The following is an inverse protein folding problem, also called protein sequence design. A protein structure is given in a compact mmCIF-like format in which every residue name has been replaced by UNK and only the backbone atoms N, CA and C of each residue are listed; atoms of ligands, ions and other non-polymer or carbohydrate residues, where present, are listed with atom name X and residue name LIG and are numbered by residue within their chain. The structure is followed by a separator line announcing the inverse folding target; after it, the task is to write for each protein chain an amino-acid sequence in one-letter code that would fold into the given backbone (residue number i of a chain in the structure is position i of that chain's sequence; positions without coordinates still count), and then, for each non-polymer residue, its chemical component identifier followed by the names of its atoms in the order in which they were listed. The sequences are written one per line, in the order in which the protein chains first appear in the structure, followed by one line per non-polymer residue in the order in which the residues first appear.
data_IF_159877089627
#
_entry.id   IF_159877089627
#
_cell.length_a   1.000
_cell.length_b   1.000
_cell.length_c   1.000
_cell.angle_alpha   90.00
_cell.angle_beta   90.00
_cell.angle_gamma   90.00
#
_symmetry.space_group_name_H-M   'P 1'
#
loop_
_entity.id
_entity.type
_entity.pdbx_description
1 polymer ?
#
# COMPACT_ATOMS: atom_id res chain seq x y z
N UNK A 1 -52.24 32.33 38.72
CA UNK A 1 -51.03 32.18 39.03
C UNK A 1 -51.03 33.88 38.90
N UNK A 2 -49.88 34.29 40.05
CA UNK A 2 -49.79 35.91 39.77
C UNK A 2 -48.91 35.97 38.64
N UNK A 3 -49.51 37.57 37.90
CA UNK A 3 -48.60 37.63 36.49
C UNK A 3 -47.72 37.20 36.59
N UNK A 4 -46.81 37.96 38.07
CA UNK A 4 -45.16 37.95 38.28
C UNK A 4 -44.65 36.53 38.45
N UNK A 5 -45.26 35.61 38.59
CA UNK A 5 -44.16 34.19 38.44
C UNK A 5 -44.52 33.48 37.07
N UNK A 6 -45.50 34.07 36.02
CA UNK A 6 -45.60 33.79 34.57
C UNK A 6 -44.27 34.06 33.71
N UNK A 7 -43.85 35.68 34.37
CA UNK A 7 -42.90 36.47 34.10
C UNK A 7 -41.44 35.81 34.22
N UNK A 8 -41.30 35.29 35.06
CA UNK A 8 -40.38 34.51 35.94
C UNK A 8 -40.13 33.36 35.57
N UNK A 9 -41.01 32.25 35.04
CA UNK A 9 -40.80 31.22 34.37
C UNK A 9 -40.49 31.76 32.82
N UNK A 10 -41.11 32.65 32.20
CA UNK A 10 -40.95 33.01 30.52
C UNK A 10 -39.43 33.70 30.63
N UNK A 11 -38.91 34.61 31.70
CA UNK A 11 -37.19 34.49 31.61
C UNK A 11 -36.40 33.58 31.91
N UNK A 12 -36.79 32.87 32.80
CA UNK A 12 -36.02 31.40 32.69
C UNK A 12 -36.06 30.38 31.58
N UNK A 13 -37.04 30.32 31.00
CA UNK A 13 -37.12 29.11 29.90
C UNK A 13 -36.10 30.28 28.71
N UNK A 14 -36.42 31.92 28.79
CA UNK A 14 -35.50 32.34 27.58
C UNK A 14 -33.82 32.33 27.90
N UNK A 15 -33.42 32.85 29.17
CA UNK A 15 -32.00 32.44 29.55
C UNK A 15 -31.65 30.31 29.25
N UNK A 16 -32.39 29.68 29.88
CA UNK A 16 -32.15 28.47 29.18
C UNK A 16 -32.17 28.28 27.97
N UNK A 17 -33.08 28.65 27.08
CA UNK A 17 -32.77 28.63 25.03
C UNK A 17 -31.71 29.43 24.76
N UNK A 18 -30.98 30.63 25.56
CA UNK A 18 -29.71 31.10 24.91
C UNK A 18 -28.51 30.60 25.34
N UNK A 19 -28.49 29.48 26.45
CA UNK A 19 -27.40 28.58 26.47
C UNK A 19 -27.62 27.18 25.51
N UNK A 20 -28.49 27.28 24.68
CA UNK A 20 -28.42 26.47 23.51
C UNK A 20 -28.15 26.93 22.60
N UNK A 21 -28.33 28.25 22.52
CA UNK A 21 -27.57 28.74 21.07
C UNK A 21 -26.20 28.79 21.01
N UNK A 22 -25.21 28.68 21.82
CA UNK A 22 -23.84 29.01 21.76
C UNK A 22 -23.39 27.62 21.03
N UNK A 23 -23.90 27.12 20.52
CA UNK A 23 -23.54 25.79 19.81
C UNK A 23 -22.46 26.23 18.10
N UNK A 24 -21.69 27.36 17.92
CA UNK A 24 -20.79 27.65 16.89
C UNK A 24 -19.50 28.03 17.26
N UNK A 25 -19.08 28.55 18.49
CA UNK A 25 -17.91 28.82 18.58
C UNK A 25 -16.54 28.46 18.17
N UNK A 26 -16.48 27.23 17.53
CA UNK A 26 -15.10 26.39 17.14
C UNK A 26 -15.58 25.57 15.52
N UNK A 27 -16.39 26.80 14.82
CA UNK A 27 -16.69 26.58 13.02
C UNK A 27 -15.48 27.45 12.74
N UNK A 28 -14.22 26.25 11.92
CA UNK A 28 -13.44 26.85 10.75
C UNK A 28 -13.80 26.76 9.78
N UNK A 29 -13.78 28.10 8.83
CA UNK A 29 -14.49 28.18 7.61
C UNK A 29 -13.52 27.01 6.60
N UNK A 30 -14.21 26.62 5.42
CA UNK A 30 -13.87 25.95 4.62
C UNK A 30 -12.54 27.17 3.87
N UNK A 31 -12.64 28.30 3.87
CA UNK A 31 -11.75 29.17 2.83
C UNK A 31 -10.18 29.54 4.11
N UNK A 32 -10.55 29.22 5.32
CA UNK A 32 -9.64 29.64 6.43
C UNK A 32 -8.70 28.02 6.43
N UNK A 33 -8.94 26.71 5.52
CA UNK A 33 -8.33 25.36 5.92
C UNK A 33 -7.14 25.45 4.63
N UNK A 34 -5.84 24.98 5.05
CA UNK A 34 -5.06 24.38 3.99
C UNK A 34 -4.84 22.87 3.80
N UNK A 35 -5.80 22.50 3.02
CA UNK A 35 -5.85 21.22 2.55
C UNK A 35 -5.05 19.78 2.27
N UNK A 36 -4.77 19.48 2.81
CA UNK A 36 -3.47 18.42 2.61
C UNK A 36 -4.01 17.45 1.93
N UNK A 37 -3.07 17.38 0.83
CA UNK A 37 -3.50 16.10 -0.30
C UNK A 37 -2.23 14.87 0.11
N UNK A 38 -1.12 15.16 0.17
CA UNK A 38 0.24 14.55 0.38
C UNK A 38 1.09 14.91 1.37
N UNK A 39 2.02 14.32 2.03
CA UNK A 39 2.88 14.29 3.42
C UNK A 39 4.10 13.74 3.07
N UNK A 40 5.09 14.02 2.43
CA UNK A 40 6.59 13.91 2.68
C UNK A 40 7.21 13.49 3.76
N UNK A 41 7.64 12.43 4.40
CA UNK A 41 8.43 12.84 5.60
C UNK A 41 10.14 12.33 5.25
N UNK A 42 10.97 12.82 5.39
CA UNK A 42 12.58 12.89 5.20
C UNK A 42 13.15 13.08 6.40
N UNK A 43 14.35 12.75 6.29
CA UNK A 43 15.72 12.59 7.15
C UNK A 43 16.55 14.18 6.73
N UNK A 44 16.39 15.56 7.68
CA UNK A 44 17.90 16.18 7.31
C UNK A 44 19.06 15.22 7.55
N UNK A 45 19.87 15.72 7.48
CA UNK A 45 21.64 15.48 7.46
C UNK A 45 22.00 16.02 9.34
N UNK A 46 21.22 16.73 9.97
CA UNK A 46 21.73 17.36 11.78
C UNK A 46 20.21 16.42 11.94
N UNK A 47 19.74 15.45 11.48
CA UNK A 47 18.59 14.29 12.56
C UNK A 47 17.51 15.03 12.60
N UNK A 48 16.86 15.99 11.95
CA UNK A 48 15.69 17.00 12.57
C UNK A 48 14.70 16.22 11.31
N UNK A 49 13.66 16.14 11.48
CA UNK A 49 12.46 15.45 10.24
C UNK A 49 12.43 16.97 9.27
N UNK A 50 12.53 16.58 7.75
CA UNK A 50 11.89 17.61 6.67
C UNK A 50 10.42 17.19 6.60
N UNK A 51 9.50 17.61 6.45
CA UNK A 51 8.14 17.40 5.90
C UNK A 51 8.21 18.37 5.01
N UNK A 52 7.31 17.62 3.70
CA UNK A 52 6.73 18.28 2.87
C UNK A 52 5.65 17.54 2.63
N UNK A 53 4.73 19.24 2.79
CA UNK A 53 3.24 19.25 2.30
C UNK A 53 2.66 19.84 0.88
N UNK A 54 1.96 18.67 0.52
CA UNK A 54 1.10 19.08 -0.92
C UNK A 54 -0.07 19.48 -0.50
N UNK A 55 -0.26 20.84 -0.90
CA UNK A 55 -1.45 21.40 -0.35
C UNK A 55 -1.90 22.20 -1.43
N UNK A 56 -3.59 21.59 -1.42
CA UNK A 56 -4.63 21.74 -2.46
C UNK A 56 -5.17 23.12 -2.55
N UNK A 57 -4.73 23.85 -4.09
CA UNK A 57 -5.22 25.34 -4.44
C UNK A 57 -6.86 24.88 -5.09
N UNK A 58 -7.25 25.03 -4.31
CA UNK A 58 -9.03 25.06 -4.86
C UNK A 58 -9.63 25.48 -6.37
N UNK A 59 -9.02 27.06 -6.35
CA UNK A 59 -9.32 27.68 -7.11
C UNK A 59 -8.67 27.66 -8.30
N UNK A 60 -7.21 27.09 -8.38
CA UNK A 60 -6.67 26.08 -9.25
C UNK A 60 -7.41 24.82 -9.88
N UNK A 61 -7.70 24.48 -9.26
CA UNK A 61 -8.51 22.87 -9.18
C UNK A 61 -9.56 22.51 -10.28
N UNK A 62 -10.75 23.98 -9.95
CA UNK A 62 -11.80 23.79 -10.42
C UNK A 62 -12.15 24.27 -11.73
N UNK A 63 -11.01 25.03 -12.70
CA UNK A 63 -10.49 25.32 -13.84
C UNK A 63 -11.52 24.06 -14.86
N UNK A 64 -12.33 24.39 -15.79
CA UNK A 64 -12.25 22.91 -17.08
C UNK A 64 -11.31 22.65 -18.15
N UNK A 65 -11.65 21.79 -18.81
CA UNK A 65 -10.94 21.37 -19.75
C UNK A 65 -10.42 22.28 -21.23
N UNK A 66 -10.08 23.30 -20.88
CA UNK A 66 -9.19 24.21 -22.10
C UNK A 66 -8.07 24.26 -21.58
N UNK A 67 -7.53 23.53 -22.59
CA UNK A 67 -5.77 23.07 -22.78
C UNK A 67 -5.58 24.65 -23.13
N UNK A 68 -5.23 25.47 -21.54
CA UNK A 68 -3.98 26.63 -21.74
C UNK A 68 -3.90 27.23 -20.40
N UNK A 69 -2.63 26.81 -20.17
CA UNK A 69 -1.69 27.07 -19.26
C UNK A 69 -2.47 27.43 -17.52
N UNK A 70 -3.12 26.75 -17.08
CA UNK A 70 -3.88 26.50 -15.78
C UNK A 70 -2.55 26.32 -14.66
N UNK A 71 -2.52 27.03 -14.02
CA UNK A 71 -1.29 27.15 -12.94
C UNK A 71 -1.38 25.76 -11.89
N UNK A 72 -0.62 25.79 -11.62
CA UNK A 72 0.04 24.16 -10.63
C UNK A 72 -1.23 23.88 -9.81
N UNK A 73 -2.03 22.89 -9.65
CA UNK A 73 -3.46 22.83 -8.45
C UNK A 73 -3.19 22.43 -7.27
N UNK A 74 -1.63 22.25 -7.11
CA UNK A 74 -0.71 22.29 -5.70
C UNK A 74 0.16 23.05 -5.53
N UNK A 75 0.85 23.19 -3.99
CA UNK A 75 1.81 24.01 -3.88
C UNK A 75 2.84 23.03 -2.61
N UNK A 76 3.95 23.03 -3.32
CA UNK A 76 4.45 22.47 -2.05
C UNK A 76 5.34 22.70 -1.04
N UNK A 77 5.34 22.80 0.45
CA UNK A 77 5.82 23.33 1.35
C UNK A 77 6.86 22.42 2.10
N UNK A 78 8.18 22.80 2.30
CA UNK A 78 8.79 21.99 3.02
C UNK A 78 8.99 22.50 4.33
N UNK A 79 9.00 21.90 5.44
CA UNK A 79 9.35 22.73 6.83
C UNK A 79 9.86 21.33 7.62
N UNK A 80 11.17 22.22 8.22
CA UNK A 80 11.92 21.43 9.24
C UNK A 80 11.78 21.38 10.69
N UNK A 81 11.65 20.35 11.68
CA UNK A 81 11.57 20.60 13.04
C UNK A 81 12.08 19.07 13.54
N UNK A 82 12.46 19.87 15.16
CA UNK A 82 12.62 18.41 15.81
C UNK A 82 11.74 17.45 16.24
N UNK A 83 10.33 17.74 16.16
CA UNK A 83 9.15 16.89 16.10
C UNK A 83 8.46 17.33 14.97
N UNK A 84 7.29 16.30 14.50
CA UNK A 84 6.15 16.89 13.72
C UNK A 84 5.25 17.36 14.22
N UNK A 85 5.19 17.76 15.21
CA UNK A 85 4.49 18.71 15.99
C UNK A 85 4.97 20.14 15.96
N UNK A 86 5.88 20.29 15.98
CA UNK A 86 7.49 21.92 15.49
C UNK A 86 7.33 22.18 14.11
N UNK A 87 7.44 20.78 13.14
CA UNK A 87 7.28 20.73 11.71
C UNK A 87 5.70 21.83 11.58
N UNK A 88 4.63 20.93 12.33
CA UNK A 88 3.03 21.45 11.56
C UNK A 88 3.10 23.00 12.26
N UNK A 89 3.69 23.59 13.68
CA UNK A 89 3.81 24.80 13.85
C UNK A 89 4.20 25.85 13.19
N UNK A 90 5.58 25.22 12.07
CA UNK A 90 6.20 26.23 11.50
C UNK A 90 5.35 26.21 10.47
N UNK A 91 4.70 25.08 9.78
CA UNK A 91 3.93 25.37 8.62
C UNK A 91 3.05 26.04 8.85
N UNK A 92 1.72 26.51 9.69
CA UNK A 92 0.85 27.26 10.32
C UNK A 92 1.24 28.63 10.04
N UNK A 93 2.73 29.16 10.33
CA UNK A 93 3.39 30.49 9.67
C UNK A 93 3.49 30.70 8.33
N UNK A 94 3.59 29.77 7.52
CA UNK A 94 3.68 30.14 6.32
C UNK A 94 2.61 30.19 5.60
N UNK A 95 1.14 29.10 5.32
CA UNK A 95 0.35 29.30 4.71
C UNK A 95 -0.97 30.23 4.92
N UNK A 96 -0.80 31.07 5.99
CA UNK A 96 -1.88 31.79 7.03
C UNK A 96 -2.99 31.24 6.90
N UNK A 97 -3.41 29.85 6.86
CA UNK A 97 -4.47 28.87 7.10
C UNK A 97 -4.42 27.87 7.85
N UNK A 98 -5.17 26.99 8.70
CA UNK A 98 -4.88 26.10 9.06
C UNK A 98 -4.72 24.55 8.35
N UNK A 99 -3.93 24.04 9.04
CA UNK A 99 -3.75 22.58 8.00
C UNK A 99 -4.84 21.85 8.13
N UNK A 100 -5.36 21.08 7.42
CA UNK A 100 -6.55 20.44 7.49
C UNK A 100 -5.83 18.94 6.84
N UNK A 101 -5.64 17.77 7.51
CA UNK A 101 -5.46 16.57 7.10
C UNK A 101 -6.46 15.32 6.57
N UNK A 102 -8.18 16.02 6.75
CA UNK A 102 -8.72 15.07 6.07
C UNK A 102 -9.04 14.45 4.70
N UNK A 103 -8.13 15.17 3.99
CA UNK A 103 -8.02 14.88 2.45
C UNK A 103 -7.01 14.41 2.01
N UNK A 104 -5.64 13.74 3.40
CA UNK A 104 -4.53 13.50 3.13
C UNK A 104 -4.73 12.07 2.48
N UNK A 105 -4.44 11.92 1.18
CA UNK A 105 -3.96 10.60 -0.04
C UNK A 105 -3.22 10.01 0.29
N UNK A 106 -1.97 10.24 0.30
CA UNK A 106 -0.85 10.01 0.57
C UNK A 106 0.30 9.99 1.42
N UNK A 107 0.92 9.27 2.04
CA UNK A 107 2.03 9.60 2.99
C UNK A 107 2.89 8.99 2.26
N UNK A 108 4.22 9.50 2.31
CA UNK A 108 5.74 9.19 1.60
C UNK A 108 6.42 9.15 3.18
N UNK A 109 7.27 7.90 3.06
CA UNK A 109 8.25 7.39 3.71
C UNK A 109 9.67 7.71 3.43
N UNK A 110 10.43 8.56 3.44
CA UNK A 110 11.79 8.96 2.86
C UNK A 110 12.50 7.32 3.57
N UNK A 111 13.17 7.16 2.61
CA UNK A 111 14.25 5.96 3.11
C UNK A 111 15.10 6.27 4.77
N UNK A 112 15.48 6.75 4.36
CA UNK A 112 16.45 7.34 5.86
C UNK A 112 15.45 6.81 7.08
N UNK A 113 14.13 7.72 7.42
CA UNK A 113 13.08 7.69 8.25
C UNK A 113 12.92 5.66 8.17
N UNK A 114 12.44 5.21 6.92
CA UNK A 114 12.10 3.76 7.28
C UNK A 114 13.36 2.69 7.74
N UNK A 115 14.17 3.26 7.31
CA UNK A 115 15.50 2.20 7.67
C UNK A 115 15.81 2.56 9.41
N UNK A 116 15.67 3.83 9.69
CA UNK A 116 15.52 4.02 11.37
C UNK A 116 15.01 3.71 11.90
N UNK A 117 13.61 3.50 11.62
CA UNK A 117 12.21 2.57 12.78
C UNK A 117 11.22 3.17 12.26
N UNK A 118 10.27 2.53 11.87
CA UNK A 118 8.83 3.05 11.82
C UNK A 118 7.78 3.39 13.49
N UNK A 119 8.65 2.86 14.53
CA UNK A 119 7.85 2.74 15.96
C UNK A 119 7.64 4.27 16.24
N UNK A 120 8.81 4.54 16.57
CA UNK A 120 8.23 6.30 16.54
C UNK A 120 7.37 7.02 15.91
N UNK A 121 7.29 6.90 14.69
CA UNK A 121 6.56 7.66 13.63
C UNK A 121 4.93 7.13 13.91
N UNK A 122 4.90 5.76 14.25
CA UNK A 122 3.29 5.50 14.48
C UNK A 122 2.58 5.97 16.03
N UNK A 123 3.92 6.16 16.61
CA UNK A 123 3.18 6.63 17.94
C UNK A 123 2.97 7.96 17.94
N UNK A 124 2.94 9.00 17.09
CA UNK A 124 3.24 10.36 16.56
C UNK A 124 1.92 10.30 15.97
N UNK A 125 1.73 9.46 14.65
CA UNK A 125 0.57 9.48 13.92
C UNK A 125 -0.74 9.08 14.24
N UNK A 126 -0.45 8.02 15.62
CA UNK A 126 -1.39 7.61 16.28
C UNK A 126 -2.37 8.42 17.45
N UNK A 127 -1.64 9.44 17.49
CA UNK A 127 -2.32 10.62 18.02
C UNK A 127 -3.04 11.58 17.82
N UNK A 128 -2.85 11.49 16.06
CA UNK A 128 -2.72 12.95 15.51
C UNK A 128 -4.53 12.20 14.39
N UNK A 129 -5.35 12.46 15.31
CA UNK A 129 -7.04 11.90 15.26
C UNK A 129 -7.73 12.51 13.67
N UNK A 130 -6.81 12.85 12.73
CA UNK A 130 -7.67 14.04 11.66
C UNK A 130 -6.96 12.76 10.46
N UNK A 131 -6.13 12.05 10.42
CA UNK A 131 -5.88 11.08 9.17
C UNK A 131 -6.56 10.59 9.10
N UNK A 132 -7.04 9.87 8.11
CA UNK A 132 -7.83 8.46 7.50
C UNK A 132 -7.18 7.44 7.57
N UNK A 133 -7.81 6.26 8.05
CA UNK A 133 -7.32 4.95 7.91
C UNK A 133 -6.98 4.50 6.49
N UNK A 134 -7.56 5.17 5.41
CA UNK A 134 -7.44 4.69 4.07
C UNK A 134 -6.24 5.40 3.74
N UNK A 135 -5.81 6.44 4.11
CA UNK A 135 -4.53 7.53 3.46
C UNK A 135 -3.04 6.18 2.85
N UNK A 136 -2.99 6.30 1.61
CA UNK A 136 -1.85 5.08 1.25
C UNK A 136 -0.55 5.30 1.61
N UNK A 137 -0.11 4.70 2.15
CA UNK A 137 1.54 5.00 2.39
C UNK A 137 2.74 4.46 1.89
N UNK A 138 3.67 4.52 1.10
CA UNK A 138 4.95 4.45 0.53
C UNK A 138 5.75 4.85 0.80
N UNK A 139 7.03 3.45 0.61
CA UNK A 139 8.62 4.35 1.01
C UNK A 139 9.01 4.97 -0.49
N UNK A 140 9.46 6.31 -0.65
CA UNK A 140 10.18 7.45 -1.44
C UNK A 140 11.73 6.20 -1.48
N UNK A 141 12.54 5.99 -2.51
CA UNK A 141 13.54 5.34 -2.69
C UNK A 141 14.14 6.48 -3.36
N UNK A 142 14.77 7.66 -1.97
CA UNK A 142 15.33 8.45 -2.02
C UNK A 142 14.20 9.45 -1.19
N UNK A 143 14.36 10.95 -1.89
CA UNK A 143 13.92 11.99 -0.78
C UNK A 143 12.27 11.89 -1.45
N UNK A 144 11.37 12.11 -0.30
CA UNK A 144 10.00 11.86 -0.25
C UNK A 144 9.55 13.60 -1.41
N UNK A 145 10.39 14.39 -0.37
CA UNK A 145 10.15 15.56 -1.46
C UNK A 145 10.08 15.72 -2.70
N UNK A 146 11.39 15.27 -2.86
CA UNK A 146 11.58 15.14 -4.84
C UNK A 146 10.76 14.30 -5.36
N UNK A 147 10.10 13.55 -4.58
CA UNK A 147 8.84 12.87 -5.57
C UNK A 147 7.24 13.67 -5.44
N UNK A 148 7.18 14.09 -4.43
CA UNK A 148 6.03 15.24 -4.40
C UNK A 148 6.06 16.47 -4.85
N UNK A 149 7.16 16.58 -5.51
CA UNK A 149 7.85 18.08 -6.72
C UNK A 149 7.76 17.79 -7.68
N UNK A 150 7.85 16.47 -8.02
CA UNK A 150 7.68 16.05 -9.76
C UNK A 150 6.65 16.38 -9.83
N UNK A 151 6.31 17.22 -11.45
CA UNK A 151 4.70 17.09 -12.00
C UNK A 151 4.16 15.92 -12.28
N UNK A 152 3.01 15.41 -11.89
CA UNK A 152 2.36 14.04 -12.52
C UNK A 152 1.68 14.58 -13.74
N UNK A 153 1.93 13.39 -14.22
CA UNK A 153 1.49 13.50 -16.40
C UNK A 153 0.10 13.61 -16.63
N UNK A 154 -1.05 13.24 -15.11
CA UNK A 154 -2.36 13.29 -15.70
C UNK A 154 -3.14 14.01 -15.13
N UNK A 155 -3.14 13.59 -13.15
CA UNK A 155 -3.65 14.71 -12.41
C UNK A 155 -2.73 15.64 -12.46
N UNK A 156 -3.56 16.77 -11.37
CA UNK A 156 -3.35 18.38 -11.40
C UNK A 156 -2.74 18.21 -9.58
N UNK A 157 -2.01 17.16 -9.13
CA UNK A 157 -1.69 16.97 -7.97
C UNK A 157 -1.04 15.41 -7.67
N UNK A 158 0.29 15.48 -7.45
CA UNK A 158 1.12 14.38 -7.32
C UNK A 158 0.56 13.68 -6.04
N UNK A 159 -0.36 13.66 -4.85
CA UNK A 159 -0.67 13.07 -4.42
C UNK A 159 -1.93 12.35 -4.83
N UNK A 160 -2.67 12.85 -5.52
CA UNK A 160 -3.89 12.52 -6.00
C UNK A 160 -3.35 11.02 -7.35
N UNK A 161 -1.98 11.56 -8.07
CA UNK A 161 -1.45 10.47 -8.74
C UNK A 161 -1.08 9.38 -8.20
N UNK A 162 -0.41 9.59 -7.25
CA UNK A 162 0.35 8.34 -6.34
C UNK A 162 -1.03 7.59 -5.66
N UNK A 163 -2.11 8.17 -5.22
CA UNK A 163 -3.70 7.23 -4.79
C UNK A 163 -3.97 6.73 -5.50
N UNK A 164 -3.91 6.84 -7.03
CA UNK A 164 -4.59 6.14 -7.99
C UNK A 164 -3.88 5.28 -8.80
N UNK A 165 -2.58 5.65 -9.01
CA UNK A 165 -1.68 4.64 -9.36
C UNK A 165 -1.88 2.88 -9.09
N UNK A 166 -1.85 2.84 -7.70
CA UNK A 166 -2.11 1.08 -7.17
C UNK A 166 -3.63 0.79 -8.09
N UNK A 167 -4.43 1.69 -7.79
CA UNK A 167 -5.68 1.29 -8.59
C UNK A 167 -5.84 1.01 -10.10
N UNK A 168 -4.90 1.60 -10.73
CA UNK A 168 -4.83 1.81 -12.20
C UNK A 168 -4.12 0.44 -12.24
N UNK A 169 -3.05 0.39 -11.91
CA UNK A 169 -1.77 -0.80 -11.86
C UNK A 169 -2.84 -2.60 -11.41
N UNK A 170 -3.23 -2.81 -10.83
CA UNK A 170 -4.30 -3.72 -10.03
C UNK A 170 -5.13 -3.88 -10.55
N UNK A 171 -5.68 -3.17 -11.86
CA UNK A 171 -6.80 -3.33 -13.14
C UNK A 171 -5.90 -4.80 -13.30
N UNK A 172 -4.94 -4.49 -14.01
CA UNK A 172 -4.09 -5.23 -14.74
C UNK A 172 -2.89 -5.99 -14.40
N UNK A 173 -2.01 -5.67 -13.36
CA UNK A 173 -0.73 -6.26 -13.29
C UNK A 173 -0.70 -6.16 -11.30
N UNK A 174 -1.69 -6.38 -10.43
CA UNK A 174 -1.14 -6.63 -9.09
C UNK A 174 0.02 -6.88 -8.55
N UNK A 175 0.68 -7.66 -9.32
CA UNK A 175 1.75 -8.38 -8.86
C UNK A 175 3.09 -7.43 -8.99
N UNK A 176 3.15 -6.09 -9.51
CA UNK A 176 4.30 -5.23 -9.17
C UNK A 176 4.20 -4.25 -8.40
N UNK A 177 3.32 -4.71 -7.29
CA UNK A 177 3.26 -2.86 -6.58
C UNK A 177 2.55 -3.58 -5.31
N UNK A 178 3.10 -3.49 -3.87
CA UNK A 178 2.34 -3.66 -2.89
C UNK A 178 1.77 -2.21 -2.30
N UNK A 179 0.21 -2.31 -2.10
CA UNK A 179 -0.41 -1.54 -1.49
C UNK A 179 -0.99 -1.53 -0.13
N UNK A 180 -0.56 -1.11 0.99
CA UNK A 180 -1.12 -0.87 2.01
C UNK A 180 -1.29 0.44 2.70
N UNK A 181 -2.38 0.47 3.46
CA UNK A 181 -2.58 1.69 4.19
C UNK A 181 -2.33 1.90 5.34
N UNK A 182 -2.39 3.39 5.62
CA UNK A 182 -2.12 3.57 7.18
C UNK A 182 -2.50 2.92 8.32
N UNK A 183 -3.90 2.62 8.12
CA UNK A 183 -4.60 1.72 8.80
C UNK A 183 -4.01 0.54 9.85
N UNK A 184 -3.88 -0.42 8.23
CA UNK A 184 -3.11 -1.35 7.77
C UNK A 184 -1.69 -1.64 8.26
N UNK A 185 -0.98 -0.58 7.96
CA UNK A 185 0.60 -0.12 8.17
C UNK A 185 0.78 -0.34 10.19
N UNK A 186 -0.23 0.74 10.88
CA UNK A 186 -0.07 0.11 12.17
C UNK A 186 -0.32 -0.83 12.62
N UNK A 187 -1.75 -1.31 12.18
CA UNK A 187 -2.14 -2.77 12.85
C UNK A 187 -0.58 -3.40 12.58
N UNK A 188 -0.09 -3.66 11.90
CA UNK A 188 0.97 -5.08 11.43
C UNK A 188 2.44 -3.93 12.46
N UNK A 189 2.81 -3.18 12.62
CA UNK A 189 3.19 -2.31 13.53
C UNK A 189 3.14 -3.07 14.70
N UNK A 190 1.60 -2.10 15.49
CA UNK A 190 1.42 -2.80 16.71
C UNK A 190 1.81 -4.51 17.50
N UNK A 191 1.51 -4.81 16.05
CA UNK A 191 1.21 -7.26 16.03
C UNK A 191 2.59 -7.28 16.06
N UNK A 192 3.86 -6.41 16.05
CA UNK A 192 4.98 -6.95 15.64
C UNK A 192 5.30 -7.78 14.32
N UNK A 193 4.25 -7.07 13.43
CA UNK A 193 4.43 -8.08 11.82
C UNK A 193 5.01 -7.48 11.26
N UNK A 194 5.95 -8.62 10.39
CA UNK A 194 6.83 -7.97 9.23
C UNK A 194 5.54 -7.44 8.08
N UNK A 195 5.95 -6.24 7.60
CA UNK A 195 5.10 -6.48 6.24
C UNK A 195 5.77 -5.49 4.68
N UNK A 196 5.22 -5.54 4.00
CA UNK A 196 5.84 -4.82 3.00
C UNK A 196 4.80 -3.17 2.43
N UNK A 197 5.52 -2.62 2.07
CA UNK A 197 4.65 -0.89 1.71
C UNK A 197 5.46 -0.59 0.35
N UNK A 198 4.43 -0.29 -0.98
CA UNK A 198 4.97 0.05 -1.94
C UNK A 198 6.30 0.86 -2.17
N UNK A 199 6.87 1.02 -3.13
CA UNK A 199 8.47 1.92 -3.02
C UNK A 199 7.47 2.70 -4.49
N UNK A 200 8.00 4.18 -4.45
CA UNK A 200 7.70 5.15 -5.03
C UNK A 200 9.11 5.85 -5.74
N UNK A 201 9.27 5.58 -6.83
CA UNK A 201 11.11 6.67 -7.40
C UNK A 201 10.94 7.37 -8.04
N UNK A 202 11.99 8.11 -8.90
CA UNK A 202 12.42 8.67 -9.78
C UNK A 202 12.81 7.93 -11.09
N UNK A 203 12.56 7.59 -12.20
CA UNK A 203 13.04 7.08 -12.97
C UNK A 203 12.82 8.39 -14.34
N UNK A 204 13.86 8.28 -14.74
CA UNK A 204 14.04 9.35 -15.85
C UNK A 204 13.27 10.83 -15.65
N UNK A 205 12.82 10.93 -14.40
CA UNK A 205 12.63 12.44 -13.97
C UNK A 205 11.20 11.86 -14.03
N UNK A 206 10.61 10.69 -14.22
CA UNK A 206 9.03 10.14 -14.23
C UNK A 206 8.87 9.45 -12.49
N UNK A 207 7.65 9.64 -12.39
CA UNK A 207 7.29 8.97 -11.09
C UNK A 207 6.71 7.48 -11.46
N UNK A 208 7.44 6.83 -10.40
CA UNK A 208 7.63 5.05 -11.11
C UNK A 208 6.92 4.41 -9.61
N UNK A 209 5.94 4.21 -10.12
CA UNK A 209 5.38 2.77 -8.57
C UNK A 209 5.73 1.96 -8.68
N UNK A 210 6.91 1.19 -8.53
CA UNK A 210 7.08 -0.56 -8.94
C UNK A 210 8.00 -1.05 -7.54
N UNK A 211 7.78 -2.20 -6.78
CA UNK A 211 8.75 -2.31 -5.94
C UNK A 211 8.05 -2.67 -4.57
N UNK A 212 8.56 -3.14 -3.28
CA UNK A 212 7.82 -3.65 -2.26
C UNK A 212 8.81 -3.17 -1.39
N UNK A 213 9.02 -2.30 -0.46
CA UNK A 213 9.95 -1.94 0.68
C UNK A 213 9.81 -3.06 1.91
N UNK A 214 10.47 -3.48 2.27
CA UNK A 214 10.59 -4.94 3.57
C UNK A 214 11.02 -4.49 4.26
N UNK A 215 10.00 -4.99 5.69
CA UNK A 215 10.27 -4.07 6.95
C UNK A 215 10.33 -5.07 8.13
N UNK A 216 10.97 -5.78 8.63
CA UNK A 216 11.49 -6.17 9.85
C UNK A 216 11.50 -5.24 11.20
N UNK A 217 10.62 -6.09 12.02
CA UNK A 217 10.26 -5.35 13.74
C UNK A 217 10.30 -3.96 12.96
N UNK A 218 9.17 -3.93 12.17
CA UNK A 218 9.27 -2.17 12.09
C UNK A 218 10.31 -0.96 11.33
N UNK A 219 11.46 -1.62 10.93
CA UNK A 219 12.62 -1.11 10.02
C UNK A 219 12.77 -1.79 8.58
N UNK A 220 13.36 -1.13 7.75
CA UNK A 220 13.03 -1.27 6.40
C UNK A 220 14.90 -1.84 6.36
N UNK A 221 14.46 -3.15 5.66
CA UNK A 221 15.65 -4.41 5.95
C UNK A 221 16.29 -4.18 4.03
N UNK A 222 15.04 -4.51 3.35
CA UNK A 222 15.46 -4.38 1.83
C UNK A 222 14.48 -4.23 0.77
N UNK A 223 14.28 -4.86 -0.27
CA UNK A 223 13.32 -4.33 -0.94
C UNK A 223 13.39 -5.85 -2.45
N UNK A 224 11.79 -5.90 -2.71
CA UNK A 224 11.58 -6.87 -3.51
C UNK A 224 11.31 -5.91 -4.69
N UNK A 225 11.68 -6.44 -6.04
CA UNK A 225 11.53 -6.04 -7.38
C UNK A 225 11.12 -7.18 -8.19
N UNK A 226 10.36 -6.90 -9.55
CA UNK A 226 10.51 -7.94 -10.52
C UNK A 226 9.85 -8.78 -10.31
N UNK A 227 10.98 -10.23 -10.22
CA UNK A 227 9.74 -11.69 -9.80
C UNK A 227 10.36 -12.13 -8.31
N UNK A 228 10.59 -11.50 -8.25
CA UNK A 228 10.24 -11.43 -6.03
C UNK A 228 9.46 -10.81 -5.71
N UNK A 229 8.95 -10.05 -6.28
CA UNK A 229 7.54 -9.09 -5.47
C UNK A 229 6.89 -9.40 -6.28
N UNK A 230 6.54 -10.30 -7.23
CA UNK A 230 5.70 -11.27 -7.67
C UNK A 230 5.58 -12.37 -7.42
N UNK A 231 6.56 -13.34 -6.81
CA UNK A 231 6.20 -14.19 -6.09
C UNK A 231 5.98 -13.72 -4.76
N UNK A 232 5.86 -12.77 -4.09
CA UNK A 232 5.53 -12.22 -2.88
C UNK A 232 4.15 -12.48 -2.56
N UNK A 233 3.43 -11.57 -3.71
CA UNK A 233 1.79 -10.86 -4.16
C UNK A 233 0.98 -12.64 -4.87
N UNK A 234 1.77 -13.43 -4.99
CA UNK A 234 1.03 -14.91 -5.52
C UNK A 234 0.70 -15.51 -3.87
N UNK A 235 2.33 -15.56 -3.45
CA UNK A 235 2.38 -16.36 -2.43
C UNK A 235 1.31 -15.84 -1.21
N UNK A 236 0.72 -14.72 -1.48
CA UNK A 236 -0.02 -14.01 -0.24
C UNK A 236 -1.73 -14.41 -0.65
N UNK A 237 -1.84 -14.48 -1.83
CA UNK A 237 -3.01 -14.78 -2.13
C UNK A 237 -4.35 -13.54 -3.02
N UNK A 238 -3.25 -12.53 -2.34
CA UNK A 238 -4.91 -11.05 -2.45
C UNK A 238 -4.84 -10.79 -4.22
N UNK A 239 -3.87 -11.26 -4.74
CA UNK A 239 -4.15 -11.20 -6.21
C UNK A 239 -5.56 -11.35 -7.03
N UNK A 240 -5.89 -9.87 -7.60
CA UNK A 240 -7.39 -10.51 -8.20
C UNK A 240 -7.01 -10.44 -9.60
N UNK A 241 -5.96 -10.08 -10.08
CA UNK A 241 -5.83 -9.53 -11.97
C UNK A 241 -4.66 -9.66 -11.84
N UNK A 242 -3.99 -10.23 -12.60
CA UNK A 242 -2.16 -10.23 -13.07
C UNK A 242 -2.37 -11.46 -14.25
N UNK A 243 -1.12 -10.31 -15.34
CA UNK A 243 -0.87 -10.79 -16.35
C UNK A 243 0.36 -11.65 -16.40
N UNK A 244 -0.13 -13.24 -16.58
CA UNK A 244 1.18 -13.87 -16.80
C UNK A 244 1.37 -13.99 -18.22
N UNK A 245 2.86 -13.78 -18.89
CA UNK A 245 3.15 -14.33 -19.70
C UNK A 245 4.46 -15.81 -19.30
N UNK A 246 3.89 -16.76 -20.64
CA UNK A 246 4.98 -17.62 -20.72
C UNK A 246 5.60 -17.68 -22.25
N UNK A 247 6.38 -18.14 -22.45
CA UNK A 247 7.19 -18.88 -23.44
C UNK A 247 7.44 -20.10 -23.70
N UNK A 248 7.38 -20.37 -25.17
CA UNK A 248 6.99 -21.88 -25.42
C UNK A 248 6.10 -22.86 -24.30
N UNK A 249 4.79 -22.30 -24.52
CA UNK A 249 4.09 -23.01 -23.76
C UNK A 249 3.98 -24.44 -24.14
N UNK A 250 3.55 -24.81 -25.37
CA UNK A 250 3.32 -25.78 -26.23
C UNK A 250 4.61 -25.95 -27.38
N UNK A 251 4.52 -27.39 -28.40
CA UNK A 251 5.93 -27.11 -29.45
C UNK A 251 4.98 -25.99 -30.68
N UNK A 252 3.71 -25.66 -30.62
CA UNK A 252 3.19 -24.61 -31.87
C UNK A 252 3.05 -23.32 -31.34
N UNK A 253 3.32 -22.73 -30.18
CA UNK A 253 3.31 -21.49 -29.62
C UNK A 253 4.40 -21.06 -29.22
N UNK A 254 5.06 -19.83 -29.65
CA UNK A 254 6.23 -19.09 -28.84
C UNK A 254 5.58 -18.52 -27.57
N UNK A 255 4.41 -17.58 -27.56
CA UNK A 255 3.95 -17.36 -26.24
C UNK A 255 2.55 -17.62 -26.60
N UNK A 256 2.38 -17.43 -24.90
CA UNK A 256 0.46 -17.20 -23.96
C UNK A 256 0.63 -16.05 -23.53
N UNK A 257 -0.32 -15.14 -23.17
CA UNK A 257 -0.32 -14.01 -22.64
C UNK A 257 -2.37 -14.50 -21.69
N UNK A 258 -1.62 -14.44 -20.74
CA UNK A 258 -2.70 -14.87 -19.86
C UNK A 258 -3.03 -13.89 -18.61
N UNK A 259 -4.27 -13.80 -18.34
CA UNK A 259 -5.36 -13.17 -17.25
C UNK A 259 -5.27 -13.91 -16.36
N UNK A 260 -4.63 -13.60 -14.96
CA UNK A 260 -4.75 -14.89 -14.19
C UNK A 260 -5.36 -14.25 -12.65
N UNK A 261 -6.28 -14.53 -12.16
CA UNK A 261 -6.54 -14.41 -11.13
C UNK A 261 -7.44 -15.20 -9.47
N UNK A 262 -8.05 -14.62 -9.19
CA UNK A 262 -8.82 -15.57 -8.65
C UNK A 262 -8.42 -17.04 -7.36
N UNK A 263 -7.41 -16.08 -6.73
CA UNK A 263 -6.00 -16.94 -6.63
C UNK A 263 -6.92 -17.76 -4.69
N UNK A 264 -6.32 -18.62 -4.61
CA UNK A 264 -6.79 -19.36 -3.54
C UNK A 264 -5.08 -20.09 -2.77
N UNK A 265 -4.85 -19.34 -1.58
CA UNK A 265 -3.88 -20.33 -1.28
C UNK A 265 -4.38 -20.87 0.38
N UNK A 266 -3.63 -21.59 0.42
CA UNK A 266 -3.38 -22.74 1.88
C UNK A 266 -2.27 -23.21 2.07
N UNK A 267 -1.80 -22.62 3.11
CA UNK A 267 -0.92 -22.86 3.95
C UNK A 267 -1.26 -23.95 4.92
N UNK A 268 -0.17 -25.35 5.09
CA UNK A 268 -0.09 -26.28 6.11
C UNK A 268 1.42 -26.21 6.81
N UNK A 269 1.13 -26.48 7.79
CA UNK A 269 2.26 -26.59 9.03
C UNK A 269 2.71 -27.38 9.45
N UNK A 270 3.49 -28.13 8.91
CA UNK A 270 4.21 -29.84 9.93
C UNK A 270 5.11 -29.44 10.59
N UNK A 271 5.16 -30.31 11.85
CA UNK A 271 6.01 -29.96 13.32
C UNK A 271 6.86 -31.10 13.30
N UNK A 272 7.77 -31.07 13.00
CA UNK A 272 9.10 -32.61 13.49
C UNK A 272 10.14 -31.61 14.55
N UNK A 273 9.61 -32.22 16.22
CA UNK A 273 10.45 -31.30 17.15
C UNK A 273 10.41 -29.91 16.67
N UNK A 274 11.72 -29.50 16.68
CA UNK A 274 11.71 -27.60 16.88
C UNK A 274 11.52 -27.46 15.43
N UNK A 275 11.52 -27.75 14.51
CA UNK A 275 11.56 -27.70 12.92
C UNK A 275 9.88 -27.45 12.90
N UNK A 276 9.79 -26.33 11.41
CA UNK A 276 8.68 -25.96 10.95
C UNK A 276 8.69 -26.27 9.73
N UNK A 277 8.07 -26.96 8.77
CA UNK A 277 8.15 -27.00 7.34
C UNK A 277 6.64 -26.61 6.97
N UNK A 278 6.32 -26.29 5.64
CA UNK A 278 5.54 -26.11 4.65
C UNK A 278 4.92 -26.72 3.71
N UNK A 279 3.51 -26.77 3.55
CA UNK A 279 2.90 -27.49 2.38
C UNK A 279 2.19 -26.12 1.89
N UNK A 280 2.60 -25.64 0.53
CA UNK A 280 1.63 -24.07 0.57
C UNK A 280 0.91 -24.52 -1.51
N UNK A 281 -0.66 -24.62 -1.32
CA UNK A 281 -1.25 -25.21 -2.40
C UNK A 281 -1.69 -23.48 -2.65
N UNK A 282 -1.16 -23.60 -3.92
CA UNK A 282 -1.89 -22.22 -4.76
C UNK A 282 -2.90 -22.60 -5.49
N UNK A 283 -4.12 -22.25 -5.86
CA UNK A 283 -5.20 -22.00 -7.39
C UNK A 283 -5.30 -20.97 -7.83
N UNK A 284 -5.28 -21.05 -8.98
CA UNK A 284 -5.36 -19.39 -9.70
C UNK A 284 -6.72 -19.82 -10.81
N UNK A 285 -7.36 -18.89 -11.40
CA UNK A 285 -8.53 -19.36 -12.42
C UNK A 285 -7.92 -18.17 -12.91
N UNK A 286 -8.18 -18.07 -14.55
CA UNK A 286 -7.77 -16.73 -15.21
C UNK A 286 -8.21 -17.15 -16.69
N UNK A 287 -8.14 -16.11 -17.76
CA UNK A 287 -8.37 -16.39 -19.13
C UNK A 287 -6.82 -16.05 -20.22
N UNK A 288 -6.94 -16.90 -21.22
CA UNK A 288 -6.52 -16.37 -22.49
C UNK A 288 -6.50 -15.31 -23.24
N UNK A 289 -5.70 -14.31 -23.12
CA UNK A 289 -5.70 -13.36 -23.96
C UNK A 289 -4.96 -13.55 -25.46
N UNK A 290 -3.76 -13.72 -25.71
CA UNK A 290 -3.30 -13.46 -26.85
C UNK A 290 -2.46 -15.00 -26.97
N UNK A 291 -2.05 -14.84 -28.27
CA UNK A 291 -0.85 -16.12 -28.77
C UNK A 291 -0.29 -15.73 -29.58
N UNK A 292 1.24 -16.36 -29.60
CA UNK A 292 1.47 -16.10 -30.59
C UNK A 292 2.33 -17.02 -31.53
N UNK A 293 2.40 -17.76 -32.19
CA UNK A 293 1.81 -16.56 -33.80
C UNK A 293 -0.34 -16.75 -33.78
N UNK A 294 -0.45 -15.67 -33.75
CA UNK A 294 -1.86 -15.66 -33.71
C UNK A 294 -2.68 -16.16 -35.05
N UNK A 295 -2.22 -16.48 -35.68
CA UNK A 295 -3.15 -17.62 -36.19
C UNK A 295 -3.32 -18.99 -35.63
N UNK A 296 -2.65 -19.89 -34.93
CA UNK A 296 -2.69 -20.94 -34.41
C UNK A 296 -4.20 -20.96 -33.49
N UNK A 297 -5.30 -22.01 -33.64
CA UNK A 297 -6.16 -22.41 -32.97
C UNK A 297 -5.86 -22.95 -31.67
N UNK A 298 -6.40 -22.24 -30.53
CA UNK A 298 -6.46 -23.19 -29.46
C UNK A 298 -7.90 -24.13 -29.09
N UNK A 299 -7.93 -25.14 -29.27
CA UNK A 299 -9.15 -25.90 -29.14
C UNK A 299 -8.94 -27.22 -28.27
N UNK A 300 -7.83 -27.71 -28.23
CA UNK A 300 -7.77 -28.93 -27.80
C UNK A 300 -7.53 -28.95 -26.51
N UNK A 301 -7.94 -29.89 -25.58
CA UNK A 301 -7.91 -29.84 -23.80
C UNK A 301 -6.11 -29.69 -23.75
N UNK A 302 -5.27 -30.83 -25.08
CA UNK A 302 -3.87 -30.51 -24.48
C UNK A 302 -3.00 -29.56 -24.86
N UNK A 303 -3.64 -28.47 -25.96
CA UNK A 303 -2.81 -27.25 -26.05
C UNK A 303 -3.43 -26.57 -24.64
N UNK A 304 -4.48 -26.67 -24.30
CA UNK A 304 -4.98 -25.52 -23.03
C UNK A 304 -4.10 -26.07 -21.88
N UNK A 305 -4.32 -27.58 -21.67
CA UNK A 305 -3.08 -28.18 -20.75
C UNK A 305 -1.45 -27.63 -20.38
N UNK A 306 -1.19 -27.21 -21.63
CA UNK A 306 0.18 -27.29 -22.03
C UNK A 306 0.56 -25.83 -21.62
N UNK A 307 -0.27 -24.90 -21.97
CA UNK A 307 -0.57 -23.52 -21.33
C UNK A 307 -0.22 -23.45 -19.85
N UNK A 308 -1.38 -24.06 -19.80
CA UNK A 308 -1.69 -24.45 -17.75
C UNK A 308 -0.20 -25.13 -17.30
N UNK A 309 -0.03 -25.80 -17.60
CA UNK A 309 1.43 -26.49 -16.79
C UNK A 309 3.11 -25.43 -17.19
N UNK A 310 2.67 -24.67 -18.39
CA UNK A 310 3.61 -23.73 -18.38
C UNK A 310 3.36 -22.64 -17.56
N UNK A 311 2.09 -22.00 -17.49
CA UNK A 311 1.94 -21.07 -16.04
C UNK A 311 2.02 -21.44 -14.64
N UNK A 312 1.28 -22.41 -14.24
CA UNK A 312 2.10 -23.29 -13.34
C UNK A 312 3.66 -22.98 -13.08
N UNK A 313 4.55 -23.60 -13.92
CA UNK A 313 5.91 -23.91 -13.51
C UNK A 313 6.48 -22.27 -13.83
N UNK A 314 5.72 -21.02 -13.87
CA UNK A 314 6.08 -19.56 -14.31
C UNK A 314 6.05 -19.34 -12.69
N UNK A 315 4.77 -19.40 -12.50
CA UNK A 315 4.44 -19.02 -11.06
C UNK A 315 5.21 -19.48 -9.78
N UNK A 316 5.46 -20.86 -10.06
CA UNK A 316 6.23 -21.79 -8.97
C UNK A 316 7.42 -20.92 -9.12
N UNK A 317 8.20 -20.79 -10.25
CA UNK A 317 9.39 -19.97 -10.31
C UNK A 317 9.70 -18.78 -9.83
N UNK A 318 8.74 -17.84 -10.03
CA UNK A 318 8.08 -16.39 -9.08
C UNK A 318 8.12 -17.08 -7.31
N UNK A 319 7.83 -17.86 -7.49
CA UNK A 319 7.11 -18.13 -5.40
C UNK A 319 8.63 -17.97 -5.33
N UNK A 320 9.42 -19.33 -6.01
CA UNK A 320 10.89 -19.66 -5.06
C UNK A 320 11.94 -18.24 -5.22
N UNK A 321 11.66 -17.56 -6.05
CA UNK A 321 12.37 -16.60 -6.01
C UNK A 321 12.18 -15.41 -4.95
N UNK A 322 10.94 -15.18 -4.64
CA UNK A 322 10.42 -14.54 -3.29
C UNK A 322 10.83 -15.34 -2.30
N UNK A 323 10.89 -16.29 -2.12
CA UNK A 323 10.95 -17.76 -1.11
C UNK A 323 12.43 -17.08 -0.71
N UNK A 324 13.74 -17.33 -1.58
CA UNK A 324 14.76 -17.21 -1.59
C UNK A 324 15.49 -15.92 -1.55
N UNK A 325 14.83 -14.91 -1.48
CA UNK A 325 15.21 -13.55 -1.27
C UNK A 325 14.15 -13.27 0.34
N UNK A 326 13.12 -13.73 0.50
CA UNK A 326 13.20 -13.81 1.97
C UNK A 326 13.30 -14.36 3.14
N UNK A 327 13.99 -15.81 2.73
CA UNK A 327 14.38 -16.80 4.19
C UNK A 327 15.48 -16.60 4.01
N UNK A 328 16.76 -16.67 2.68
CA UNK A 328 17.97 -16.15 3.00
C UNK A 328 18.70 -15.06 2.76
N UNK A 329 18.26 -13.97 2.01
CA UNK A 329 18.87 -12.55 2.03
C UNK A 329 18.58 -11.63 3.35
N UNK A 330 17.05 -11.97 3.49
CA UNK A 330 16.06 -10.62 4.13
C UNK A 330 15.87 -11.77 5.80
N UNK A 331 15.39 -12.76 5.46
CA UNK A 331 15.52 -13.50 7.46
C UNK A 331 13.94 -12.90 7.40
N UNK A 332 13.04 -12.83 6.83
CA UNK A 332 11.99 -11.90 6.85
C UNK A 332 10.39 -12.50 6.57
N UNK A 333 9.65 -12.68 7.40
CA UNK A 333 8.04 -13.03 7.41
C UNK A 333 7.56 -11.78 6.67
N UNK A 334 7.11 -11.29 5.67
CA UNK A 334 6.38 -10.28 5.19
C UNK A 334 4.98 -11.44 4.68
N UNK A 335 5.20 -12.54 4.97
CA UNK A 335 4.01 -13.57 4.26
C UNK A 335 2.83 -14.08 4.99
N UNK A 336 3.50 -13.31 6.18
CA UNK A 336 2.23 -14.16 7.46
C UNK A 336 2.52 -15.51 8.02
N UNK A 337 3.54 -16.02 7.80
CA UNK A 337 3.08 -17.78 8.00
C UNK A 337 3.27 -17.66 9.45
N UNK A 338 3.70 -16.79 10.19
CA UNK A 338 3.92 -16.89 11.88
C UNK A 338 2.23 -16.96 12.36
N UNK A 339 1.57 -15.42 11.92
CA UNK A 339 -0.03 -15.29 12.20
C UNK A 339 -0.21 -16.94 11.75
N UNK A 340 -0.41 -17.39 10.36
CA UNK A 340 -1.36 -18.96 10.40
C UNK A 340 -0.35 -20.11 10.93
N UNK A 341 0.63 -20.09 11.68
CA UNK A 341 0.94 -20.80 12.88
C UNK A 341 0.29 -20.39 13.87
N UNK A 342 0.21 -19.20 14.29
CA UNK A 342 -0.07 -18.87 15.68
C UNK A 342 -1.47 -19.04 16.00
N UNK A 343 -2.57 -19.43 14.64
CA UNK A 343 -3.88 -19.86 14.66
C UNK A 343 -4.03 -20.91 14.33
N UNK A 344 -3.03 -21.77 14.28
CA UNK A 344 -3.04 -23.07 13.44
C UNK A 344 -2.52 -24.13 14.65
N UNK A 345 -1.67 -23.52 15.27
CA UNK A 345 -0.36 -24.24 16.14
C UNK A 345 0.32 -23.77 17.39
N UNK A 346 -0.72 -22.84 17.89
CA UNK A 346 -0.65 -22.25 19.22
C UNK A 346 0.49 -22.82 19.78
N UNK A 347 -0.01 -23.45 20.84
CA UNK A 347 1.26 -23.67 21.69
C UNK A 347 2.88 -24.39 21.11
N UNK A 348 3.04 -24.41 19.68
CA UNK A 348 4.08 -24.47 19.12
C UNK A 348 5.02 -23.02 18.71
N UNK A 349 3.79 -22.51 18.52
CA UNK A 349 4.33 -20.96 18.32
C UNK A 349 4.20 -19.92 19.57
N UNK A 350 3.90 -20.18 20.60
CA UNK A 350 4.00 -19.49 21.67
C UNK A 350 5.64 -19.63 22.52
N UNK A 351 6.29 -21.24 22.20
CA UNK A 351 7.22 -22.07 22.67
C UNK A 351 8.59 -21.01 21.37
N UNK A 352 8.23 -20.61 20.48
CA UNK A 352 8.96 -20.31 19.13
C UNK A 352 9.04 -19.42 19.04
N UNK A 353 8.37 -18.00 19.08
CA UNK A 353 7.69 -16.81 18.63
C UNK A 353 9.28 -16.01 18.96
N UNK A 354 9.92 -16.20 19.90
CA UNK A 354 11.15 -15.40 20.07
C UNK A 354 12.37 -15.79 18.95
N UNK A 355 12.10 -16.47 18.24
CA UNK A 355 13.37 -17.48 16.84
C UNK A 355 12.36 -17.57 15.94
N UNK A 356 11.56 -16.73 15.42
CA UNK A 356 10.52 -17.11 14.26
C UNK A 356 11.10 -17.10 12.94
N UNK A 357 12.14 -15.78 13.08
CA UNK A 357 13.10 -15.25 11.74
C UNK A 357 13.67 -16.49 11.61
N UNK A 358 14.56 -17.14 12.64
CA UNK A 358 15.20 -18.17 12.38
C UNK A 358 14.33 -19.75 11.61
N UNK A 359 13.37 -20.08 12.22
CA UNK A 359 12.51 -20.93 11.80
C UNK A 359 12.00 -21.07 10.24
N UNK A 360 11.30 -19.61 10.31
CA UNK A 360 11.13 -19.14 8.20
C UNK A 360 12.24 -19.34 7.52
N UNK A 361 13.75 -18.91 7.99
CA UNK A 361 14.40 -18.74 6.55
C UNK A 361 14.91 -20.44 7.13
N UNK A 362 14.48 -21.62 8.17
CA UNK A 362 15.14 -22.46 7.95
C UNK A 362 14.57 -23.50 7.26
N UNK A 363 12.75 -23.55 7.04
CA UNK A 363 11.80 -24.12 6.73
C UNK A 363 11.55 -24.53 5.68
N UNK A 364 11.83 -25.54 4.96
CA UNK A 364 11.31 -26.23 3.53
C UNK A 364 9.67 -25.42 3.60
N UNK A 365 9.78 -25.09 2.01
CA UNK A 365 7.85 -24.77 1.68
C UNK A 365 8.42 -25.84 0.81
N UNK A 366 7.33 -26.66 0.37
CA UNK A 366 6.41 -27.51 -0.79
C UNK A 366 5.68 -27.52 -1.24
N UNK A 367 5.60 -26.68 -2.36
CA UNK A 367 5.04 -25.38 -3.19
C UNK A 367 3.87 -26.46 -4.08
N UNK A 368 2.90 -26.49 -4.33
CA UNK A 368 2.45 -26.93 -5.24
C UNK A 368 1.09 -25.96 -5.87
N UNK A 369 1.60 -25.39 -7.29
CA UNK A 369 0.64 -24.56 -7.97
C UNK A 369 -0.17 -25.40 -8.79
N UNK A 370 -1.31 -24.46 -9.04
CA UNK A 370 -2.89 -25.38 -10.40
C UNK A 370 -3.39 -24.26 -10.57
N UNK A 371 -2.97 -23.96 -12.11
CA UNK A 371 -3.45 -22.92 -13.13
C UNK A 371 -4.61 -23.70 -13.54
N UNK A 372 -5.91 -22.87 -13.98
CA UNK A 372 -7.19 -23.31 -14.45
C UNK A 372 -7.48 -21.57 -15.69
N UNK A 373 -6.95 -22.30 -16.86
CA UNK A 373 -8.04 -21.11 -17.86
C UNK A 373 -9.26 -21.91 -18.48
N UNK A 374 -9.96 -20.77 -17.44
CA UNK A 374 -11.52 -20.60 -17.93
C UNK A 374 -12.52 -20.28 -19.11
N UNK A 375 -11.87 -19.41 -20.02
CA UNK A 375 -12.25 -18.52 -21.00
C UNK A 375 -11.06 -18.50 -21.81
N UNK A 376 -10.90 -18.74 -23.09
CA UNK A 376 -10.15 -18.20 -24.40
C UNK A 376 -10.25 -17.60 -25.86
N UNK A 377 -11.02 -16.48 -25.09
CA UNK A 377 -12.09 -16.01 -25.88
C UNK A 377 -13.19 -16.18 -27.03
N UNK A 378 -13.20 -15.22 -28.30
CA UNK A 378 -14.48 -15.68 -29.03
C UNK A 378 -13.42 -15.75 -30.57
N UNK A 379 -12.40 -16.21 -30.52
CA UNK A 379 -11.63 -16.59 -31.87
C UNK A 379 -12.05 -18.42 -32.18
N UNK A 380 -12.76 -18.53 -32.81
CA UNK A 380 -13.49 -19.83 -33.70
C UNK A 380 -12.36 -20.12 -34.68
#
# INVERSE_FOLDING_TARGET
MPEGKKIKIIILWLILFSLCLCGCWDMIELEERAFILGAGVDKTAEGMFSITYQIALPDKMSGGEDGGNGGDGTINITVEGETLYDARNKLITMVDRVPNFEHLQVLLIGEEIARDGLQEFVDILARNYQMRRRTKVFVAKGKAEEILKTKAKIEKSTALYLSMLPQNNGKINEQITATVDLGTMIENLRADFDFMLGVVQLEEEEISLSGAAVFNGGKLVGYLFGDSLAGAQWLKGDIKSSRVIVDKPTGELNKAVCLMGNVKTKLIPFINGNKIDFKLELITEGELLEIYPANQIIFTEEQITGIEKAIETKIISLCRESLRVLQEEMRTDVLMFEEHVRNKKYNFWEENRQDWDRLFSQAQIDLEVRARIRRVGLTR
#
